data_IF_308894659752
#
_entry.id   IF_308894659752
#
_cell.length_a   1.000
_cell.length_b   1.000
_cell.length_c   1.000
_cell.angle_alpha   90.00
_cell.angle_beta   90.00
_cell.angle_gamma   90.00
#
_symmetry.space_group_name_H-M   'P 1'
#
loop_
_entity.id
_entity.type
_entity.pdbx_description
1 polymer ?
#
# COMPACT_ATOMS: atom_id res chain seq x y z
N UNK A 1 23.13 25.29 -0.83
CA UNK A 1 22.11 25.08 -2.24
C UNK A 1 23.02 23.83 -2.65
N UNK A 2 23.61 23.70 -3.38
CA UNK A 2 24.59 22.37 -4.26
C UNK A 2 24.91 21.64 -3.14
N UNK A 3 24.78 21.03 -2.53
CA UNK A 3 24.72 19.90 -1.40
C UNK A 3 22.95 19.37 -1.48
N UNK A 4 22.42 20.40 -0.95
CA UNK A 4 20.82 19.95 -1.41
C UNK A 4 20.41 19.33 -2.47
N UNK A 5 20.41 19.86 -3.36
CA UNK A 5 20.51 19.59 -4.94
C UNK A 5 21.41 18.20 -5.69
N UNK A 6 22.35 17.66 -4.83
CA UNK A 6 22.92 16.74 -5.20
C UNK A 6 22.67 15.64 -4.48
N UNK A 7 22.23 15.68 -2.73
CA UNK A 7 21.43 14.72 -2.41
C UNK A 7 20.14 14.51 -3.11
N UNK A 8 19.61 15.54 -3.33
CA UNK A 8 17.88 14.78 -4.23
C UNK A 8 18.19 14.59 -5.35
N UNK A 9 19.19 14.62 -5.94
CA UNK A 9 19.26 14.09 -7.51
C UNK A 9 19.67 12.61 -7.15
N UNK A 10 20.29 12.27 -5.84
CA UNK A 10 20.51 10.88 -5.79
C UNK A 10 19.26 9.95 -5.48
N UNK A 11 17.84 10.66 -5.36
CA UNK A 11 16.73 9.55 -4.87
C UNK A 11 15.98 9.88 -6.19
N UNK A 12 16.58 11.47 -7.48
CA UNK A 12 15.42 11.50 -8.10
C UNK A 12 14.63 10.08 -9.24
N UNK A 13 15.33 9.11 -9.43
CA UNK A 13 14.50 7.71 -9.74
C UNK A 13 13.06 7.40 -8.97
N UNK A 14 13.82 7.23 -7.41
CA UNK A 14 12.22 6.76 -6.46
C UNK A 14 11.70 7.91 -6.45
N UNK A 15 11.71 8.94 -6.71
CA UNK A 15 10.71 10.50 -6.47
C UNK A 15 9.88 9.60 -7.87
N UNK A 16 10.51 9.84 -9.25
CA UNK A 16 10.09 9.66 -10.58
C UNK A 16 8.94 8.16 -10.00
N UNK A 17 9.48 7.61 -9.73
CA UNK A 17 8.35 6.16 -10.27
C UNK A 17 7.22 6.43 -9.10
N UNK A 18 7.39 7.07 -8.14
CA UNK A 18 6.21 7.13 -7.31
C UNK A 18 5.08 8.21 -7.50
N UNK A 19 5.71 9.46 -8.73
CA UNK A 19 5.15 10.22 -8.98
C UNK A 19 4.28 9.36 -9.99
N UNK A 20 5.04 8.55 -11.10
CA UNK A 20 3.91 7.86 -11.82
C UNK A 20 2.82 6.86 -11.52
N UNK A 21 3.86 6.48 -10.17
CA UNK A 21 2.60 5.38 -8.95
C UNK A 21 1.36 6.28 -8.99
N UNK A 22 1.31 7.62 -8.46
CA UNK A 22 0.66 8.36 -8.14
C UNK A 22 -0.45 8.60 -9.32
N UNK A 23 -0.07 9.12 -11.02
CA UNK A 23 -0.67 9.24 -12.25
C UNK A 23 -1.47 7.97 -12.25
N UNK A 24 -1.19 6.80 -12.28
CA UNK A 24 -1.65 5.25 -12.25
C UNK A 24 -2.96 5.34 -11.34
N UNK A 25 -2.42 5.50 -9.89
CA UNK A 25 -3.64 5.41 -8.86
C UNK A 25 -4.85 6.62 -9.22
N UNK A 26 -4.62 7.76 -10.15
CA UNK A 26 -4.92 9.04 -10.24
C UNK A 26 -6.39 8.51 -11.10
N UNK A 27 -5.54 7.55 -12.36
CA UNK A 27 -6.10 6.72 -13.73
C UNK A 27 -7.06 5.93 -13.12
N UNK A 28 -6.92 4.91 -12.27
CA UNK A 28 -7.53 4.01 -11.64
C UNK A 28 -8.93 4.53 -11.17
N UNK A 29 -8.70 5.99 -10.18
CA UNK A 29 -9.93 5.86 -9.64
C UNK A 29 -10.89 6.47 -10.29
N UNK A 30 -10.05 7.70 -11.28
CA UNK A 30 -10.70 8.19 -12.51
C UNK A 30 -11.82 6.84 -13.42
N UNK A 31 -11.30 6.26 -13.65
CA UNK A 31 -11.83 5.37 -14.45
C UNK A 31 -12.56 4.14 -14.02
N UNK A 32 -12.66 3.42 -12.48
CA UNK A 32 -12.97 3.17 -11.65
C UNK A 32 -13.80 2.46 -10.71
N UNK A 33 -13.85 4.35 -10.46
CA UNK A 33 -14.69 4.73 -9.03
C UNK A 33 -15.88 5.56 -9.21
N UNK A 34 -17.17 4.60 -8.37
CA UNK A 34 -17.14 4.44 -7.07
C UNK A 34 -17.45 2.59 -7.76
N UNK A 35 -16.71 1.95 -6.46
CA UNK A 35 -16.80 0.25 -6.53
C UNK A 35 -18.67 0.38 -5.86
N UNK A 36 -18.56 -0.45 -6.74
CA UNK A 36 -20.00 -1.32 -5.87
C UNK A 36 -19.66 -2.51 -5.00
N UNK A 37 -19.44 -2.41 -3.96
CA UNK A 37 -18.85 -3.18 -2.57
C UNK A 37 -20.41 -4.51 -2.33
N UNK A 38 -21.48 -4.47 -2.63
CA UNK A 38 -22.44 -5.09 -2.93
C UNK A 38 -22.31 -6.15 -3.63
N UNK A 39 -21.94 -5.80 -4.85
CA UNK A 39 -21.32 -6.52 -6.06
C UNK A 39 -21.08 -8.03 -5.87
N UNK A 40 -21.28 -9.58 -6.73
CA UNK A 40 -20.99 -10.28 -6.39
C UNK A 40 -20.09 -10.71 -7.73
N UNK A 41 -18.60 -10.46 -7.56
CA UNK A 41 -17.47 -10.66 -8.12
C UNK A 41 -17.39 -12.11 -8.50
N UNK A 42 -16.38 -12.33 -9.82
CA UNK A 42 -16.21 -13.83 -10.56
C UNK A 42 -15.13 -13.97 -9.19
N UNK A 43 -15.11 -15.37 -9.04
CA UNK A 43 -14.02 -16.11 -7.68
C UNK A 43 -12.59 -15.45 -8.84
N UNK A 44 -12.61 -15.55 -10.04
CA UNK A 44 -11.00 -15.39 -10.44
C UNK A 44 -10.78 -14.15 -10.05
N UNK A 45 -11.65 -13.33 -10.39
CA UNK A 45 -11.80 -11.54 -9.92
C UNK A 45 -10.89 -11.72 -8.18
N UNK A 46 -12.40 -12.10 -7.63
CA UNK A 46 -12.12 -11.79 -5.74
C UNK A 46 -10.70 -12.80 -5.62
N UNK A 47 -10.34 -13.67 -6.05
CA UNK A 47 -9.31 -14.60 -5.59
C UNK A 47 -7.70 -13.58 -5.81
N UNK A 48 -7.84 -13.47 -7.25
CA UNK A 48 -6.77 -12.74 -7.64
C UNK A 48 -6.86 -11.13 -6.99
N UNK A 49 -7.33 -10.20 -6.69
CA UNK A 49 -7.14 -9.38 -5.83
C UNK A 49 -6.91 -9.29 -4.32
N UNK A 50 -7.51 -10.66 -3.72
CA UNK A 50 -6.98 -11.40 -2.51
C UNK A 50 -5.30 -11.39 -2.39
N UNK A 51 -4.79 -12.46 -3.15
CA UNK A 51 -3.97 -12.61 -3.21
C UNK A 51 -2.67 -11.78 -3.92
N UNK A 52 -2.98 -10.49 -4.91
CA UNK A 52 -2.29 -9.02 -4.56
C UNK A 52 -2.34 -8.67 -3.60
N UNK A 53 -3.38 -8.35 -2.89
CA UNK A 53 -3.37 -7.95 -1.93
C UNK A 53 -2.26 -8.19 -0.49
N UNK A 54 -2.76 -9.33 -0.32
CA UNK A 54 -1.50 -10.57 0.73
C UNK A 54 -0.12 -10.23 0.75
N UNK A 55 0.29 -10.40 -0.87
CA UNK A 55 1.52 -10.18 -1.10
C UNK A 55 1.96 -8.71 -0.43
N UNK A 56 1.26 -8.06 -0.04
CA UNK A 56 1.78 -6.55 0.56
C UNK A 56 1.44 -6.41 2.10
N UNK A 57 0.14 -7.63 2.78
CA UNK A 57 -0.22 -7.60 3.68
C UNK A 57 0.78 -8.55 4.57
N UNK A 58 -0.06 -8.79 5.80
CA UNK A 58 0.43 -9.74 6.99
C UNK A 58 1.26 -10.94 6.62
N UNK A 59 -0.16 -11.56 5.07
CA UNK A 59 0.31 -13.00 5.19
C UNK A 59 1.10 -13.41 4.34
N UNK A 60 1.83 -12.09 3.83
CA UNK A 60 2.81 -12.77 2.19
C UNK A 60 4.10 -11.16 2.11
N UNK A 61 3.71 -10.19 2.83
CA UNK A 61 5.13 -8.90 2.52
C UNK A 61 6.35 -9.67 2.78
N UNK A 62 6.37 -10.48 3.57
CA UNK A 62 7.97 -11.63 4.11
C UNK A 62 8.73 -11.87 3.11
N UNK A 63 7.31 -12.88 2.11
CA UNK A 63 7.50 -13.70 1.06
C UNK A 63 8.00 -12.77 -0.38
N UNK A 64 7.55 -11.81 -0.43
CA UNK A 64 7.58 -10.12 -1.16
C UNK A 64 9.04 -10.22 -1.35
N UNK A 65 9.17 -9.56 0.59
CA UNK A 65 10.34 -8.76 0.74
C UNK A 65 11.61 -9.63 0.61
N UNK A 66 11.82 -11.48 0.90
CA UNK A 66 12.86 -12.10 0.41
C UNK A 66 13.30 -12.19 -0.93
N UNK A 67 12.13 -12.15 -1.87
CA UNK A 67 12.40 -12.43 -3.37
C UNK A 67 12.98 -11.39 -3.70
N UNK A 68 12.23 -9.87 -3.26
CA UNK A 68 12.91 -8.26 -3.48
C UNK A 68 14.40 -8.41 -3.39
N UNK A 69 14.82 -9.01 -2.27
CA UNK A 69 16.25 -9.08 -1.44
C UNK A 69 17.19 -9.84 -2.26
N UNK A 70 16.54 -10.88 -2.48
CA UNK A 70 16.99 -12.05 -3.48
C UNK A 70 17.49 -11.35 -4.86
N UNK A 71 16.20 -10.91 -5.58
CA UNK A 71 16.18 -10.04 -7.20
C UNK A 71 17.64 -9.17 -6.82
N UNK A 72 17.75 -8.17 -5.43
CA UNK A 72 18.87 -7.26 -5.84
C UNK A 72 19.92 -7.84 -5.46
N UNK A 73 20.31 -9.29 -4.56
CA UNK A 73 21.40 -9.81 -4.37
C UNK A 73 22.15 -9.95 -6.07
N UNK A 74 20.92 -10.48 -6.57
CA UNK A 74 21.81 -11.42 -7.60
C UNK A 74 21.77 -10.28 -8.97
N UNK A 75 21.28 -8.96 -8.73
CA UNK A 75 21.13 -8.05 -9.31
C UNK A 75 22.71 -7.12 -8.99
N UNK A 76 23.05 -7.21 -8.12
CA UNK A 76 24.60 -6.52 -7.46
C UNK A 76 25.79 -6.78 -7.73
N UNK A 77 26.83 -6.59 -7.93
CA UNK A 77 28.34 -6.90 -8.33
C UNK A 77 29.09 -6.48 -6.96
N UNK A 78 28.72 -5.73 -6.57
CA UNK A 78 28.83 -5.19 -5.18
C UNK A 78 28.56 -5.70 -3.92
N UNK A 79 28.66 -6.71 -3.45
CA UNK A 79 28.80 -7.05 -1.83
C UNK A 79 28.35 -5.59 -0.97
N UNK A 80 29.19 -4.14 -0.88
CA UNK A 80 29.02 -3.23 -0.39
C UNK A 80 27.76 -2.57 -0.53
N UNK A 81 27.49 -2.74 -1.55
CA UNK A 81 26.13 -2.20 -2.39
C UNK A 81 25.10 -2.58 -1.83
N UNK A 82 24.99 -4.08 -1.96
CA UNK A 82 23.91 -4.58 -1.60
C UNK A 82 23.61 -4.31 -0.28
N UNK A 83 24.41 -4.56 0.86
CA UNK A 83 24.26 -4.11 2.66
C UNK A 83 23.95 -2.74 2.53
N UNK A 84 24.04 -1.66 1.91
CA UNK A 84 23.79 -0.33 2.39
C UNK A 84 22.35 -0.31 1.93
N UNK A 85 21.90 -0.34 0.64
CA UNK A 85 20.47 -0.65 0.09
C UNK A 85 19.75 -1.26 1.15
N UNK A 86 20.25 -2.81 1.77
CA UNK A 86 19.70 -3.08 2.45
C UNK A 86 19.28 -3.20 3.59
N UNK A 87 20.18 -2.72 4.64
CA UNK A 87 20.15 -1.34 5.88
C UNK A 87 18.87 -0.50 4.91
N UNK A 88 19.51 0.84 4.14
CA UNK A 88 18.71 1.79 4.07
C UNK A 88 16.89 1.40 4.09
N UNK A 89 16.82 0.36 2.95
CA UNK A 89 15.01 -0.11 3.03
C UNK A 89 14.92 -0.78 4.37
N UNK A 90 15.60 -1.37 5.09
CA UNK A 90 14.98 -2.15 6.38
C UNK A 90 14.78 -0.66 7.46
N UNK A 91 15.57 0.28 7.30
CA UNK A 91 15.56 1.50 7.79
C UNK A 91 14.39 2.36 7.70
N UNK A 92 13.93 2.25 6.53
CA UNK A 92 12.94 2.62 5.67
C UNK A 92 11.76 1.74 6.07
N UNK A 93 11.75 0.42 5.87
CA UNK A 93 10.37 0.06 6.00
C UNK A 93 10.31 0.67 8.13
N UNK A 94 11.27 0.11 9.08
CA UNK A 94 10.77 0.21 10.33
C UNK A 94 10.19 1.66 10.62
N UNK A 95 11.04 3.02 10.20
CA UNK A 95 10.34 4.08 10.16
C UNK A 95 9.18 4.16 9.90
N UNK A 96 8.50 3.58 8.41
CA UNK A 96 6.99 3.88 8.05
C UNK A 96 6.23 3.03 8.65
N UNK A 97 6.83 1.55 9.42
CA UNK A 97 5.76 0.41 9.87
C UNK A 97 5.15 1.39 11.36
N UNK A 98 6.80 1.97 12.24
CA UNK A 98 6.36 2.55 13.51
C UNK A 98 5.33 3.66 13.42
N UNK A 99 5.95 4.91 12.37
CA UNK A 99 5.50 5.89 12.18
C UNK A 99 3.52 5.70 11.71
N UNK A 100 3.34 4.66 11.08
CA UNK A 100 1.82 4.41 10.65
C UNK A 100 1.09 4.49 11.82
N UNK A 101 1.39 4.04 12.88
CA UNK A 101 0.37 3.69 14.20
C UNK A 101 0.63 4.54 15.26
N UNK A 102 1.23 5.77 15.05
CA UNK A 102 0.84 7.55 15.37
C UNK A 102 -0.27 7.83 14.49
N UNK A 103 0.09 7.59 13.42
CA UNK A 103 -0.89 8.42 12.14
C UNK A 103 -1.90 8.28 12.32
N UNK A 104 -2.45 6.83 12.77
CA UNK A 104 -4.19 6.06 12.51
C UNK A 104 -4.67 6.77 13.85
N UNK A 105 -4.33 7.54 14.91
CA UNK A 105 -4.62 8.08 15.82
C UNK A 105 -5.09 9.65 15.57
N UNK A 106 -4.86 10.49 14.64
CA UNK A 106 -4.45 11.89 13.78
C UNK A 106 -6.03 11.77 12.97
N UNK A 107 -6.15 10.49 12.37
CA UNK A 107 -7.11 11.22 10.97
C UNK A 107 -8.52 10.43 11.63
N UNK A 108 -8.58 9.60 11.97
CA UNK A 108 -10.24 9.47 12.54
C UNK A 108 -11.42 8.89 10.83
N UNK A 109 -10.42 8.51 10.06
CA UNK A 109 -11.32 8.24 8.79
C UNK A 109 -11.97 6.94 8.70
N UNK A 110 -13.28 7.15 8.64
CA UNK A 110 -14.10 5.91 8.58
C UNK A 110 -13.73 4.95 7.00
N UNK A 111 -13.67 4.02 6.84
CA UNK A 111 -13.17 2.77 6.26
C UNK A 111 -14.36 2.96 4.60
N UNK A 112 -13.99 2.69 3.58
CA UNK A 112 -15.41 2.41 2.87
C UNK A 112 -16.19 1.51 2.78
N UNK A 113 -15.92 0.59 3.46
CA UNK A 113 -16.54 -0.83 3.69
C UNK A 113 -17.71 -0.12 4.83
N UNK A 114 -17.36 0.54 5.72
CA UNK A 114 -18.91 0.92 6.57
C UNK A 114 -19.74 1.65 6.08
N UNK A 115 -19.64 1.85 4.81
CA UNK A 115 -20.92 3.09 3.60
C UNK A 115 -21.63 1.60 3.43
N UNK A 116 -20.96 0.85 2.92
CA UNK A 116 -21.96 -0.78 2.37
C UNK A 116 -22.62 -1.00 4.04
N UNK A 117 -21.99 -1.06 5.11
CA UNK A 117 -22.86 -1.57 6.42
C UNK A 117 -24.03 -0.31 6.22
N UNK A 118 -24.02 1.12 6.34
CA UNK A 118 -25.03 1.71 5.94
C UNK A 118 -25.95 1.09 5.09
N UNK A 119 -25.96 1.00 3.87
CA UNK A 119 -26.49 0.81 2.82
C UNK A 119 -27.42 -0.84 3.04
N UNK A 120 -26.86 -1.46 3.80
CA UNK A 120 -27.38 -2.80 4.40
C UNK A 120 -28.05 -2.33 5.66
N UNK A 121 -28.55 -0.89 6.29
CA UNK A 121 -28.75 -0.47 7.31
C UNK A 121 -28.53 -0.98 8.93
N UNK A 122 -27.15 -1.99 8.35
CA UNK A 122 -26.81 -2.62 10.02
C UNK A 122 -26.23 -1.14 11.20
N UNK A 123 -25.47 -0.14 10.37
CA UNK A 123 -25.69 1.26 10.95
C UNK A 123 -26.44 2.15 10.41
N UNK A 124 -26.24 3.42 11.05
CA UNK A 124 -27.02 4.47 10.71
C UNK A 124 -25.83 5.48 9.92
N UNK A 125 -24.40 5.29 10.00
CA UNK A 125 -23.29 6.47 9.66
C UNK A 125 -22.44 5.78 10.09
N UNK A 126 -21.25 5.75 8.72
CA UNK A 126 -19.75 5.00 8.91
C UNK A 126 -18.92 5.26 9.81
N UNK A 127 -19.15 6.41 10.94
CA UNK A 127 -18.74 6.79 11.99
C UNK A 127 -19.13 6.36 13.28
N UNK A 128 -20.69 5.81 12.80
CA UNK A 128 -20.85 4.98 14.56
C UNK A 128 -20.18 3.91 14.53
N UNK A 129 -19.72 3.17 13.50
CA UNK A 129 -19.04 1.72 13.59
C UNK A 129 -18.26 1.44 14.48
N UNK A 130 -17.15 2.66 14.64
CA UNK A 130 -15.86 3.17 15.09
C UNK A 130 -16.71 3.51 16.96
N UNK A 131 -17.90 3.64 16.96
CA UNK A 131 -17.83 3.85 18.42
C UNK A 131 -18.39 2.65 19.28
N UNK A 132 -18.44 1.24 18.56
CA UNK A 132 -18.78 -0.07 19.04
C UNK A 132 -17.39 -0.67 19.45
N UNK A 133 -17.77 -1.79 20.53
CA UNK A 133 -16.73 -2.23 20.77
C UNK A 133 -15.99 -3.44 19.59
N UNK A 134 -14.90 -3.63 19.41
CA UNK A 134 -13.69 -4.50 18.31
C UNK A 134 -15.02 -5.86 18.13
N UNK A 135 -15.28 -6.57 19.27
CA UNK A 135 -16.42 -7.94 19.29
C UNK A 135 -17.74 -7.42 18.50
N UNK A 136 -18.66 -6.68 18.99
CA UNK A 136 -19.42 -5.79 17.80
C UNK A 136 -19.51 -5.69 16.47
N UNK A 137 -18.16 -5.04 16.54
CA UNK A 137 -17.89 -4.52 15.05
C UNK A 137 -17.52 -5.53 14.12
N UNK A 138 -17.00 -6.52 14.34
CA UNK A 138 -16.44 -8.04 13.95
C UNK A 138 -18.16 -8.55 13.83
N UNK A 139 -18.90 -8.20 14.54
CA UNK A 139 -20.20 -9.28 14.84
C UNK A 139 -21.64 -8.48 13.31
N UNK A 140 -21.42 -7.39 13.09
CA UNK A 140 -21.78 -6.63 12.35
C UNK A 140 -21.22 -6.85 10.93
N UNK A 141 -19.82 -6.99 10.54
CA UNK A 141 -18.89 -7.28 9.35
C UNK A 141 -19.81 -8.68 9.24
N UNK A 142 -19.83 -9.49 10.11
CA UNK A 142 -20.29 -11.15 9.66
C UNK A 142 -21.72 -11.05 9.42
N UNK A 143 -22.74 -10.05 9.95
CA UNK A 143 -24.31 -10.41 9.83
C UNK A 143 -23.84 -9.65 8.06
N UNK A 144 -23.15 -8.84 7.83
CA UNK A 144 -22.98 -8.20 6.26
C UNK A 144 -22.38 -9.66 4.88
N UNK A 145 -21.78 -10.75 5.49
CA UNK A 145 -21.48 -12.08 4.87
C UNK A 145 -22.62 -12.26 4.13
N UNK A 146 -24.21 -12.31 4.49
CA UNK A 146 -25.38 -12.46 3.59
C UNK A 146 -25.39 -11.59 2.29
N UNK A 147 -25.05 -10.53 2.09
CA UNK A 147 -25.15 -9.68 1.19
C UNK A 147 -23.73 -9.92 0.77
N UNK A 148 -22.49 -9.67 1.32
CA UNK A 148 -21.54 -9.39 0.68
C UNK A 148 -20.48 -10.33 0.74
N UNK A 149 -19.80 -10.09 -0.52
CA UNK A 149 -19.07 -11.44 -1.33
C UNK A 149 -18.11 -11.94 0.17
N UNK A 150 -17.03 -13.20 0.06
CA UNK A 150 -16.73 -13.88 1.16
C UNK A 150 -15.29 -13.21 0.99
N UNK A 151 -14.63 -12.50 -0.29
CA UNK A 151 -13.49 -12.04 -0.28
C UNK A 151 -13.56 -10.71 0.13
N UNK A 152 -14.75 -10.10 -0.21
CA UNK A 152 -14.79 -8.81 0.81
C UNK A 152 -14.79 -9.10 2.75
N UNK A 153 -15.80 -9.88 3.07
CA UNK A 153 -15.76 -10.25 3.95
C UNK A 153 -14.65 -10.77 5.07
N UNK A 154 -13.49 -11.18 4.42
CA UNK A 154 -12.58 -11.95 5.03
C UNK A 154 -11.63 -10.86 4.91
N UNK A 155 -12.24 -9.94 4.51
CA UNK A 155 -10.43 -8.59 4.66
C UNK A 155 -11.39 -7.72 5.54
N UNK A 156 -13.10 -7.50 5.96
CA UNK A 156 -13.16 -6.54 6.80
C UNK A 156 -13.46 -7.50 8.18
N UNK A 157 -13.03 -8.10 8.35
CA UNK A 157 -12.65 -8.57 9.76
C UNK A 157 -12.09 -8.67 10.14
N UNK A 158 -11.79 -8.56 11.13
CA UNK A 158 -10.63 -7.71 12.24
C UNK A 158 -9.92 -6.37 11.79
N UNK A 159 -10.66 -6.27 10.79
CA UNK A 159 -9.91 -4.80 10.50
C UNK A 159 -11.06 -3.35 10.97
N UNK A 160 -10.41 -3.22 11.92
CA UNK A 160 -11.63 -2.06 13.05
C UNK A 160 -11.52 -0.52 13.30
N UNK A 161 -9.69 -1.01 12.93
CA UNK A 161 -9.08 0.44 13.11
C UNK A 161 -9.79 1.14 11.79
N UNK A 162 -9.56 3.07 12.03
CA UNK A 162 -9.26 3.79 10.81
C UNK A 162 -8.61 3.49 10.08
N UNK A 163 -8.79 4.07 8.48
CA UNK A 163 -8.67 3.58 6.83
C UNK A 163 -7.28 4.46 6.86
N UNK A 164 -6.89 5.37 7.49
CA UNK A 164 -5.82 6.28 7.29
C UNK A 164 -4.23 5.91 8.31
N UNK A 165 -3.32 5.96 7.34
CA UNK A 165 -2.93 5.03 6.24
C UNK A 165 -2.88 3.84 5.90
N UNK A 166 -3.02 3.07 4.78
CA UNK A 166 -2.64 2.00 4.21
C UNK A 166 -1.24 1.67 4.13
N UNK A 167 -1.30 0.96 5.18
CA UNK A 167 0.09 -0.16 5.79
C UNK A 167 0.93 -0.95 4.02
N UNK A 168 -0.79 -1.50 3.45
CA UNK A 168 0.33 -1.90 1.63
C UNK A 168 0.50 -1.31 1.02
N UNK A 169 0.25 -0.60 1.05
CA UNK A 169 0.42 1.16 0.23
C UNK A 169 1.49 1.39 0.77
N UNK A 170 1.48 1.95 1.80
CA UNK A 170 3.08 2.27 2.49
C UNK A 170 4.12 1.42 2.66
N UNK A 171 3.97 -0.11 2.44
CA UNK A 171 4.83 -1.43 2.22
C UNK A 171 5.46 -0.92 0.59
N UNK A 172 4.33 -1.34 -0.52
CA UNK A 172 4.63 -1.49 -1.79
C UNK A 172 5.30 0.10 -1.95
N UNK A 173 4.89 1.28 -1.85
CA UNK A 173 5.56 2.72 -2.18
C UNK A 173 6.93 2.49 -1.51
N UNK A 174 7.52 2.10 -0.14
CA UNK A 174 8.92 1.76 0.38
C UNK A 174 9.34 0.86 -1.01
N UNK A 175 8.96 -0.01 -1.25
CA UNK A 175 9.56 -1.14 -2.46
C UNK A 175 9.99 -0.62 -3.39
N UNK A 176 9.00 0.30 -4.30
CA UNK A 176 9.38 1.10 -5.46
C UNK A 176 10.08 1.93 -5.08
N UNK A 177 10.29 3.13 -4.10
CA UNK A 177 11.31 3.89 -4.02
C UNK A 177 12.63 3.27 -4.12
N UNK A 178 12.55 2.20 -3.44
CA UNK A 178 14.15 1.35 -3.46
C UNK A 178 14.74 0.54 -4.37
N UNK A 179 13.00 -0.59 -4.52
CA UNK A 179 13.70 -1.28 -5.68
C UNK A 179 13.55 -0.70 -7.28
N UNK A 180 12.15 -0.28 -7.27
CA UNK A 180 11.79 0.40 -8.77
C UNK A 180 12.84 1.71 -9.35
N UNK A 181 12.93 2.70 -8.28
CA UNK A 181 14.16 3.44 -8.35
C UNK A 181 15.22 3.06 -8.68
N UNK A 182 15.81 1.95 -8.25
CA UNK A 182 17.17 1.44 -8.22
C UNK A 182 17.02 0.84 -9.90
N UNK A 183 16.15 -0.25 -9.82
CA UNK A 183 15.93 -0.91 -11.31
C UNK A 183 15.71 0.45 -12.17
N UNK A 184 15.06 1.84 -12.32
CA UNK A 184 15.11 3.09 -13.21
C UNK A 184 16.40 3.32 -13.52
N UNK A 185 17.18 3.56 -12.46
CA UNK A 185 18.40 4.24 -12.54
C UNK A 185 19.39 3.48 -13.30
N UNK A 186 19.56 2.23 -13.25
CA UNK A 186 19.65 1.05 -14.38
C UNK A 186 19.66 0.63 -15.30
N UNK A 187 17.94 1.33 -15.78
CA UNK A 187 17.64 1.11 -17.34
C UNK A 187 16.84 0.21 -17.32
N UNK A 188 16.63 -0.43 -15.72
CA UNK A 188 15.89 -1.89 -16.44
C UNK A 188 14.82 -1.99 -16.47
N UNK A 189 13.93 -1.66 -17.85
CA UNK A 189 12.78 -0.98 -17.65
C UNK A 189 11.88 -2.09 -17.41
N UNK A 190 11.77 -3.27 -17.65
CA UNK A 190 11.20 -4.53 -17.54
C UNK A 190 11.06 -4.79 -15.94
N UNK A 191 12.02 -4.58 -15.33
CA UNK A 191 11.60 -4.82 -13.87
C UNK A 191 11.19 -3.76 -13.26
N UNK A 192 11.40 -2.60 -13.84
CA UNK A 192 10.59 -1.52 -13.25
C UNK A 192 9.16 -2.08 -13.46
N UNK A 193 8.78 -2.01 -14.91
CA UNK A 193 6.88 -2.09 -15.25
C UNK A 193 6.64 -3.31 -14.17
N UNK A 194 7.22 -4.06 -14.30
CA UNK A 194 6.74 -5.52 -13.20
C UNK A 194 6.37 -4.86 -11.44
N UNK A 195 7.58 -4.04 -11.12
CA UNK A 195 7.07 -3.80 -9.57
C UNK A 195 6.21 -2.90 -9.70
N UNK A 196 5.86 -1.86 -10.72
CA UNK A 196 5.04 -0.81 -10.98
C UNK A 196 3.93 -1.21 -11.10
N UNK A 197 3.60 -2.33 -12.02
CA UNK A 197 2.51 -3.29 -11.93
C UNK A 197 1.91 -3.94 -11.18
N UNK A 198 2.66 -4.48 -10.17
CA UNK A 198 2.03 -4.99 -9.43
C UNK A 198 2.07 -4.23 -7.69
N UNK A 199 2.96 -3.18 -8.01
CA UNK A 199 1.99 -1.90 -6.69
C UNK A 199 0.57 -1.45 -7.32
N UNK A 200 0.55 -0.89 -8.39
CA UNK A 200 -0.45 -0.15 -9.11
C UNK A 200 -1.85 -1.34 -8.95
N UNK A 201 -1.41 -3.08 -9.06
CA UNK A 201 -2.36 -3.79 -8.47
C UNK A 201 -2.98 -4.29 -6.82
N UNK A 202 -1.85 -4.00 -6.15
CA UNK A 202 -2.16 -3.87 -4.68
C UNK A 202 -2.91 -2.43 -4.38
N UNK A 203 -2.82 -1.47 -4.98
CA UNK A 203 -3.62 -0.10 -5.20
C UNK A 203 -4.48 -0.68 -5.56
N UNK A 204 -4.76 -1.07 -6.36
CA UNK A 204 -6.34 -0.95 -6.76
C UNK A 204 -7.31 -2.22 -5.80
N UNK A 205 -6.59 -3.36 -5.48
CA UNK A 205 -7.33 -3.95 -4.56
C UNK A 205 -7.41 -3.80 -3.78
N UNK A 206 -7.08 -2.25 -2.17
CA UNK A 206 -7.30 -1.61 -1.31
C UNK A 206 -8.38 -0.95 -1.71
N UNK A 207 -9.08 -0.44 -3.45
CA UNK A 207 -9.96 0.45 -2.97
C UNK A 207 -10.94 -0.23 -3.53
N UNK A 208 -10.72 -1.57 -4.46
CA UNK A 208 -11.87 -2.23 -4.68
C UNK A 208 -12.54 -3.55 -3.57
N UNK A 209 -11.72 -3.89 -2.62
CA UNK A 209 -12.32 -4.33 -1.88
C UNK A 209 -12.81 -3.15 -0.53
N UNK A 210 -12.91 -2.47 -0.65
CA UNK A 210 -13.83 -1.27 -0.26
C UNK A 210 -12.54 -0.96 1.34
N UNK A 211 -11.63 -0.98 1.08
CA UNK A 211 -10.59 -1.17 2.28
C UNK A 211 -10.22 0.60 2.99
N UNK A 212 -9.50 1.36 1.66
CA UNK A 212 -9.44 2.84 1.53
C UNK A 212 -9.78 3.36 0.62
N UNK A 213 -9.64 4.53 0.33
CA UNK A 213 -10.33 5.49 -0.39
C UNK A 213 -8.83 6.57 -1.30
N UNK A 214 -9.03 6.65 -1.89
CA UNK A 214 -7.87 7.08 -2.79
C UNK A 214 -6.79 8.12 -2.18
N UNK A 215 -7.24 8.94 -1.53
CA UNK A 215 -6.97 10.00 -0.61
C UNK A 215 -6.12 9.06 0.14
N UNK A 216 -6.33 8.10 0.61
CA UNK A 216 -5.38 7.09 1.99
C UNK A 216 -4.21 6.86 1.21
N UNK A 217 -4.24 6.39 -0.12
CA UNK A 217 -3.20 5.78 -0.86
C UNK A 217 -2.32 7.47 -1.16
N UNK A 218 -2.99 7.99 -1.49
CA UNK A 218 -2.04 9.48 -2.01
C UNK A 218 -1.50 9.95 -0.69
N UNK A 219 -2.07 10.10 0.57
CA UNK A 219 -0.95 10.10 1.99
C UNK A 219 0.00 9.23 2.77
N UNK A 220 -0.64 7.95 2.17
CA UNK A 220 0.46 6.97 2.23
C UNK A 220 1.75 7.17 1.78
N UNK A 221 1.79 7.43 0.01
CA UNK A 221 2.98 7.45 -0.30
C UNK A 221 3.49 8.82 0.02
N UNK A 222 2.77 10.24 0.02
CA UNK A 222 3.53 11.39 0.56
C UNK A 222 4.35 10.82 1.83
N UNK A 223 3.75 10.17 2.72
CA UNK A 223 4.50 9.65 4.10
C UNK A 223 5.56 9.19 4.03
N UNK A 224 5.43 7.89 3.05
CA UNK A 224 6.78 7.32 2.29
C UNK A 224 7.84 8.25 1.46
N UNK A 225 7.53 9.34 0.72
CA UNK A 225 7.97 10.32 0.17
C UNK A 225 8.92 11.09 1.32
N UNK A 226 8.26 11.17 2.72
CA UNK A 226 9.24 12.10 3.09
C UNK A 226 9.92 11.62 4.37
N UNK A 227 9.58 10.20 4.55
CA UNK A 227 10.87 9.27 5.10
C UNK A 227 12.05 9.01 4.41
N UNK A 228 11.74 8.65 2.69
CA UNK A 228 12.32 8.57 2.25
C UNK A 228 13.49 9.26 2.05
N UNK A 229 13.40 10.91 2.06
CA UNK A 229 14.20 11.88 2.30
C UNK A 229 15.19 12.11 3.36
N UNK A 230 14.87 11.19 4.52
CA UNK A 230 15.75 11.33 5.42
C UNK A 230 16.66 10.04 5.51
N UNK A 231 16.50 8.70 4.82
CA UNK A 231 17.38 8.19 4.46
C UNK A 231 18.67 7.92 3.49
N UNK A 232 20.12 8.10 3.92
CA UNK A 232 20.99 8.29 3.16
C UNK A 232 20.98 7.15 2.11
N UNK A 233 21.09 7.40 0.76
CA UNK A 233 21.22 6.38 -0.12
C UNK A 233 22.24 6.54 -0.76
N UNK A 234 23.46 5.17 -1.41
CA UNK A 234 24.52 5.54 -1.64
C UNK A 234 24.12 6.41 -3.23
N UNK A 235 25.07 6.82 -3.60
CA UNK A 235 24.96 6.77 -5.26
C UNK A 235 25.13 5.75 -6.39
N UNK A 236 24.42 5.34 -6.88
CA UNK A 236 24.24 3.77 -7.56
C UNK A 236 25.53 4.20 -9.10
N UNK A 237 26.87 4.06 -8.94
CA UNK A 237 28.00 4.23 -9.97
C UNK A 237 27.40 2.47 -10.60
#
# INVERSE_FOLDING_TARGET
MSNLISYLNTKRHGFIILAIMALGISLISLISGPFDLLSTPSDFTGSLLTYLTYSAGSQGFLITLAILMLGLLLASTDKKQFIKVGIGFGVLLVLCFAGKTGLKHLTQSPRPYTEALVQLKLIDTPEQFYSYAESTQDTLVQTAAEYVSHYRIGHWLHETDYSFPSGHTVFVAACLVFFGGLALSQKRYAVTGILLIWALGVAYSRLWLGMHRPEDLFGSMAFVALLYLLIPIPKYR
#
